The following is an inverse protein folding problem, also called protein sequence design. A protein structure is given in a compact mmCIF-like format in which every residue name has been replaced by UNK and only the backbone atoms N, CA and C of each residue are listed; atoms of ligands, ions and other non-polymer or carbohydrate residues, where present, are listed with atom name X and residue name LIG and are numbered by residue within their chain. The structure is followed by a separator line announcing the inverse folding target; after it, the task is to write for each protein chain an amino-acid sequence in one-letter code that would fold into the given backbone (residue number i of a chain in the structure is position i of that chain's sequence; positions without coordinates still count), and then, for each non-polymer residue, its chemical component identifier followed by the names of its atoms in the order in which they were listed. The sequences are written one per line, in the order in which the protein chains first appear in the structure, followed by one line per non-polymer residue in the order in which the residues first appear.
data_IF_259591757474
#
_entry.id   IF_259591757474
#
_cell.length_a   1.000
_cell.length_b   1.000
_cell.length_c   1.000
_cell.angle_alpha   90.00
_cell.angle_beta   90.00
_cell.angle_gamma   90.00
#
_symmetry.space_group_name_H-M   'P 1'
#
loop_
_entity.id
_entity.type
_entity.pdbx_description
1 polymer ?
#
# COMPACT_ATOMS: atom_id res chain seq x y z
N UNK A 1 4.59 25.80 -8.61
CA UNK A 1 3.63 24.69 -8.09
C UNK A 1 4.85 23.99 -6.90
N UNK A 2 4.29 24.74 -5.57
CA UNK A 2 5.08 23.86 -4.50
C UNK A 2 5.02 22.25 -4.49
N UNK A 3 5.45 21.26 -4.17
CA UNK A 3 5.19 20.13 -3.69
C UNK A 3 4.38 20.17 -2.26
N UNK A 4 2.98 19.65 -2.27
CA UNK A 4 2.33 19.06 -0.98
C UNK A 4 3.42 19.07 -0.02
N UNK A 5 4.27 19.24 0.91
CA UNK A 5 4.97 18.81 1.70
C UNK A 5 4.35 17.49 2.41
N UNK A 6 5.14 16.32 2.45
CA UNK A 6 4.53 15.38 3.61
C UNK A 6 4.62 16.34 4.97
N UNK A 7 2.58 15.54 5.15
CA UNK A 7 2.51 15.94 7.11
C UNK A 7 3.68 15.38 7.98
N UNK A 8 4.13 16.27 8.36
CA UNK A 8 4.98 15.69 9.86
C UNK A 8 4.95 14.75 10.03
N UNK A 9 3.89 14.14 10.57
CA UNK A 9 3.33 12.58 11.11
C UNK A 9 3.64 11.46 9.94
N UNK A 10 3.61 11.55 8.92
CA UNK A 10 4.62 10.81 7.64
C UNK A 10 5.60 10.75 7.64
N UNK A 11 6.77 11.53 7.83
CA UNK A 11 7.91 11.66 7.78
C UNK A 11 8.57 10.36 8.86
N UNK A 12 8.32 10.27 9.92
CA UNK A 12 8.94 9.31 10.94
C UNK A 12 8.70 7.39 10.87
N UNK A 13 7.47 7.31 9.74
CA UNK A 13 6.51 6.35 9.72
C UNK A 13 7.78 5.54 8.53
N UNK A 14 7.82 3.87 8.52
CA UNK A 14 8.23 3.09 7.59
C UNK A 14 7.23 2.59 6.91
N UNK A 15 7.63 3.09 5.41
CA UNK A 15 6.55 2.96 4.34
C UNK A 15 6.77 2.17 3.42
N UNK A 16 6.54 0.88 3.45
CA UNK A 16 7.53 -0.72 2.19
C UNK A 16 7.21 0.03 0.55
N UNK A 17 6.25 0.69 0.48
CA UNK A 17 5.54 0.70 -0.85
C UNK A 17 5.72 2.70 -0.92
N UNK A 18 5.84 3.37 -1.88
CA UNK A 18 5.51 5.09 -1.81
C UNK A 18 5.19 5.21 -3.38
N UNK A 19 4.67 6.16 -3.58
CA UNK A 19 4.64 6.79 -5.43
C UNK A 19 5.14 8.53 -5.16
N UNK A 20 6.32 8.18 -5.70
CA UNK A 20 7.42 8.84 -6.30
C UNK A 20 7.05 10.46 -7.05
N UNK A 21 7.74 11.97 -7.00
CA UNK A 21 7.35 12.71 -7.79
C UNK A 21 7.83 12.87 -9.46
N UNK A 22 8.13 11.40 -9.90
CA UNK A 22 8.61 10.92 -11.13
C UNK A 22 8.00 10.23 -11.80
N UNK A 23 6.53 9.95 -11.46
CA UNK A 23 5.70 9.07 -11.95
C UNK A 23 5.78 7.53 -12.02
N UNK A 24 6.72 7.57 -10.48
CA UNK A 24 7.47 6.21 -10.40
C UNK A 24 6.90 5.48 -9.24
N UNK A 25 6.66 4.16 -8.61
CA UNK A 25 6.49 3.39 -7.58
C UNK A 25 7.65 2.91 -7.19
N UNK A 26 8.24 3.27 -5.99
CA UNK A 26 9.04 2.05 -5.10
C UNK A 26 8.68 1.27 -4.27
N UNK A 27 9.14 0.55 -4.22
CA UNK A 27 8.79 -0.83 -3.07
C UNK A 27 9.96 -1.53 -2.34
N UNK A 28 9.62 -2.19 -1.20
CA UNK A 28 10.73 -2.86 -0.63
C UNK A 28 10.86 -4.58 -1.38
N UNK A 29 11.92 -4.80 -1.75
CA UNK A 29 11.76 -6.56 -1.56
C UNK A 29 11.87 -7.13 -0.34
N UNK A 30 10.63 -7.97 0.10
CA UNK A 30 10.42 -8.59 1.29
C UNK A 30 11.02 -9.67 1.04
N UNK A 31 11.45 -10.20 0.41
CA UNK A 31 11.83 -11.60 0.06
C UNK A 31 13.19 -11.95 0.47
N UNK A 32 14.32 -10.96 0.73
CA UNK A 32 15.44 -10.71 0.93
C UNK A 32 15.78 -10.40 1.95
N UNK A 33 14.55 -9.84 3.14
CA UNK A 33 14.58 -9.56 4.26
C UNK A 33 14.76 -11.16 4.95
N UNK A 34 15.35 -10.82 6.04
CA UNK A 34 16.00 -9.84 7.24
C UNK A 34 17.59 -9.98 6.48
N UNK A 35 17.76 -10.54 5.54
CA UNK A 35 19.21 -10.42 5.10
C UNK A 35 19.55 -9.52 4.09
N UNK A 36 19.27 -8.64 3.42
CA UNK A 36 19.56 -7.48 2.67
C UNK A 36 18.13 -6.87 2.42
N UNK A 37 18.32 -5.40 2.53
CA UNK A 37 17.14 -4.74 2.41
C UNK A 37 17.44 -3.90 0.84
N UNK A 38 16.71 -4.20 0.52
CA UNK A 38 16.66 -3.83 -1.18
C UNK A 38 15.48 -3.39 -1.86
N UNK A 39 15.19 -2.12 -2.73
CA UNK A 39 14.09 -1.22 -2.89
C UNK A 39 14.32 -1.60 -4.48
N UNK A 40 12.84 -1.60 -5.19
CA UNK A 40 12.82 -1.66 -5.83
C UNK A 40 12.28 -0.39 -6.96
N UNK A 41 12.67 0.51 -7.84
CA UNK A 41 11.84 2.05 -8.35
C UNK A 41 11.19 1.04 -9.98
N UNK A 42 10.33 1.62 -10.09
CA UNK A 42 9.73 1.15 -11.36
C UNK A 42 8.27 2.24 -11.78
N UNK A 43 8.43 2.22 -13.08
CA UNK A 43 7.64 3.13 -13.93
C UNK A 43 6.69 2.17 -14.61
N UNK A 44 6.79 1.03 -14.78
CA UNK A 44 6.19 -0.52 -15.53
C UNK A 44 4.85 -1.25 -14.05
N UNK A 45 3.90 -0.78 -14.17
CA UNK A 45 2.72 -1.54 -13.94
C UNK A 45 3.05 -3.05 -13.76
N UNK A 46 3.98 -3.71 -14.82
CA UNK A 46 3.78 -4.96 -14.93
C UNK A 46 4.53 -5.44 -14.27
N UNK A 47 6.21 -4.99 -13.64
CA UNK A 47 6.72 -4.82 -12.68
C UNK A 47 6.49 -5.25 -10.99
N UNK A 48 5.21 -4.34 -11.05
CA UNK A 48 4.41 -4.51 -9.69
C UNK A 48 3.42 -5.59 -9.56
N UNK A 49 3.28 -5.96 -11.11
CA UNK A 49 2.04 -6.87 -10.88
C UNK A 49 3.35 -8.62 -10.48
N UNK A 50 4.11 -8.39 -11.06
CA UNK A 50 5.20 -9.56 -10.65
C UNK A 50 5.71 -9.59 -9.71
N UNK A 51 5.85 -8.31 -8.76
CA UNK A 51 6.15 -8.38 -6.95
C UNK A 51 5.03 -8.64 -6.00
N UNK A 52 4.28 -8.63 -6.75
CA UNK A 52 2.67 -9.67 -5.77
C UNK A 52 2.87 -10.94 -6.00
N UNK A 53 2.75 -11.61 -7.49
CA UNK A 53 2.95 -12.99 -7.68
C UNK A 53 4.23 -13.41 -7.03
N UNK A 54 4.93 -12.53 -6.99
CA UNK A 54 6.51 -13.33 -5.86
C UNK A 54 6.62 -13.10 -4.78
N UNK A 55 6.11 -12.27 -4.44
CA UNK A 55 5.80 -12.10 -2.79
C UNK A 55 6.47 -11.02 -2.26
N UNK A 56 7.52 -10.13 -3.86
CA UNK A 56 7.92 -9.35 -2.70
C UNK A 56 7.25 -8.16 -2.36
N UNK A 57 6.09 -7.93 -2.33
CA UNK A 57 4.91 -6.71 -1.93
C UNK A 57 3.90 -8.45 -1.34
N UNK A 58 3.88 -8.03 0.14
CA UNK A 58 2.59 -9.08 0.98
C UNK A 58 2.43 -8.73 2.35
N UNK A 59 0.93 -9.19 1.85
CA UNK A 59 0.22 -8.44 3.63
C UNK A 59 -1.04 -7.79 2.46
N UNK A 60 -2.34 -8.67 2.76
CA UNK A 60 -3.47 -7.79 2.03
C UNK A 60 -3.26 -6.46 1.97
N UNK A 61 -3.44 -5.72 3.17
CA UNK A 61 -3.47 -4.19 3.26
C UNK A 61 -2.57 -3.46 1.85
N UNK A 62 -1.00 -3.87 2.10
CA UNK A 62 -0.26 -3.71 0.94
C UNK A 62 -0.48 -4.01 -0.08
N UNK A 63 -0.85 -5.52 -0.38
CA UNK A 63 -1.61 -6.02 -2.07
C UNK A 63 -1.98 -4.62 -2.33
N UNK A 64 -3.40 -4.27 -1.79
CA UNK A 64 -4.11 -3.68 -2.15
C UNK A 64 -3.63 -1.97 -3.01
N UNK A 65 -2.49 -1.32 -2.06
CA UNK A 65 -2.19 0.00 -2.52
C UNK A 65 -1.34 -0.67 -2.83
N UNK A 66 -0.36 -1.83 -3.51
CA UNK A 66 0.14 -2.14 -4.53
C UNK A 66 -0.68 -1.83 -5.92
N UNK A 67 -1.33 -2.69 -5.91
CA UNK A 67 -2.46 -2.78 -7.23
C UNK A 67 -3.11 -1.61 -7.59
N UNK A 68 -3.30 -0.33 -6.51
CA UNK A 68 -3.85 0.86 -6.77
C UNK A 68 -2.81 1.33 -7.34
N UNK A 69 -1.76 1.40 -6.66
CA UNK A 69 -0.24 2.03 -7.48
C UNK A 69 -0.06 1.32 -9.31
N UNK A 70 0.26 -0.22 -8.91
CA UNK A 70 0.14 -0.76 -10.53
C UNK A 70 -0.61 -0.01 -11.27
N UNK A 71 -2.16 0.40 -10.80
CA UNK A 71 -2.73 0.61 -11.79
C UNK A 71 -3.12 2.16 -12.35
N UNK A 72 -2.52 3.06 -11.16
CA UNK A 72 -1.87 4.72 -11.89
C UNK A 72 -0.28 4.76 -12.59
N UNK A 73 0.13 3.82 -12.45
CA UNK A 73 1.19 3.20 -13.42
C UNK A 73 0.90 3.21 -14.95
N UNK A 74 0.26 2.28 -14.91
CA UNK A 74 -0.38 1.84 -16.44
C UNK A 74 -1.27 2.75 -16.73
N UNK A 75 -2.05 3.95 -16.20
CA UNK A 75 -2.57 5.05 -16.56
C UNK A 75 -1.49 6.30 -17.08
N UNK A 76 -0.54 6.42 -16.47
CA UNK A 76 1.04 6.86 -16.69
C UNK A 76 1.52 6.52 -17.76
N UNK A 77 1.81 5.50 -18.28
CA UNK A 77 2.48 4.68 -19.45
C UNK A 77 1.71 4.44 -20.52
N UNK A 78 0.24 4.59 -20.17
CA UNK A 78 -0.61 4.93 -21.48
C UNK A 78 -0.35 5.87 -22.32
N UNK A 79 -0.22 5.44 -23.62
CA UNK A 79 0.01 6.75 -24.98
C UNK A 79 -1.61 7.01 -25.82
N UNK A 80 -2.90 6.76 -24.66
CA UNK A 80 -4.18 7.10 -25.21
C UNK A 80 -4.43 8.56 -25.31
N UNK A 81 -4.90 9.19 -25.95
CA UNK A 81 -5.14 10.66 -26.16
C UNK A 81 -6.53 11.20 -25.31
N UNK A 82 -7.22 9.95 -25.63
CA UNK A 82 -8.60 10.08 -25.04
C UNK A 82 -9.07 9.40 -23.74
N UNK A 83 -9.93 9.73 -23.05
CA UNK A 83 -10.31 8.93 -21.88
C UNK A 83 -11.06 7.34 -22.48
N UNK A 84 -11.55 7.71 -23.23
CA UNK A 84 -11.92 6.34 -23.36
C UNK A 84 -10.75 4.99 -23.54
N UNK A 85 -10.03 5.70 -24.35
CA UNK A 85 -8.76 4.51 -24.88
C UNK A 85 -7.93 4.29 -23.96
N UNK A 86 -8.14 5.22 -23.11
CA UNK A 86 -7.16 4.61 -21.39
C UNK A 86 -8.12 4.08 -20.43
N UNK A 87 -9.26 4.47 -20.69
CA UNK A 87 -9.68 3.45 -19.91
C UNK A 87 -10.13 1.99 -20.32
N UNK A 88 -9.89 2.14 -21.65
CA UNK A 88 -9.26 0.52 -21.91
C UNK A 88 -8.35 0.41 -21.69
N UNK A 89 -7.15 0.95 -21.53
CA UNK A 89 -5.52 0.09 -21.06
C UNK A 89 -5.70 0.07 -19.63
N UNK A 90 -6.50 1.05 -18.84
CA UNK A 90 -6.21 1.04 -17.65
C UNK A 90 -7.41 -0.69 -17.21
N UNK A 91 -8.28 -0.39 -17.57
CA UNK A 91 -9.48 -2.10 -17.47
C UNK A 91 -8.36 -3.66 -17.98
N UNK A 92 -7.41 -3.24 -19.21
CA UNK A 92 -6.50 -4.40 -19.18
C UNK A 92 -5.34 -4.53 -18.57
N UNK A 93 -5.61 -3.50 -17.98
CA UNK A 93 -4.03 -3.71 -16.61
C UNK A 93 -4.26 -4.03 -15.49
N UNK A 94 -5.85 -3.19 -14.91
CA UNK A 94 -6.33 -3.71 -13.75
C UNK A 94 -6.58 -5.55 -14.21
N UNK A 95 -6.51 -6.55 -15.34
CA UNK A 95 -7.09 -7.58 -15.36
C UNK A 95 -6.07 -8.58 -15.25
N UNK A 96 -4.59 -7.78 -15.54
CA UNK A 96 -3.45 -8.64 -15.07
C UNK A 96 -3.07 -8.50 -14.07
N UNK A 97 -3.31 -7.16 -13.14
CA UNK A 97 -3.18 -7.53 -11.72
C UNK A 97 -3.93 -8.05 -11.07
N UNK A 98 -5.36 -7.85 -11.11
CA UNK A 98 -6.20 -9.08 -10.64
C UNK A 98 -5.31 -10.68 -10.83
N UNK A 99 -5.13 -10.46 -11.59
CA UNK A 99 -4.69 -12.20 -11.70
C UNK A 99 -3.69 -12.51 -10.84
N UNK A 100 -2.77 -11.59 -10.45
CA UNK A 100 -1.94 -11.97 -9.66
C UNK A 100 -1.91 -12.80 -8.55
N UNK A 101 -2.96 -12.31 -7.64
CA UNK A 101 -3.86 -12.92 -6.51
C UNK A 101 -5.60 -13.19 -6.44
N UNK A 102 -5.95 -13.95 -7.44
CA UNK A 102 -7.55 -13.65 -7.61
C UNK A 102 -8.38 -13.72 -6.44
N UNK A 103 -7.68 -14.46 -5.15
CA UNK A 103 -8.44 -14.58 -4.12
C UNK A 103 -8.35 -13.36 -2.93
N UNK A 104 -7.26 -12.34 -3.46
CA UNK A 104 -6.85 -11.48 -2.58
C UNK A 104 -8.10 -9.98 -2.57
N UNK A 105 -8.63 -9.99 -1.38
CA UNK A 105 -10.04 -9.15 -1.53
C UNK A 105 -9.42 -7.78 -1.19
N UNK A 106 -8.60 -7.24 -0.91
CA UNK A 106 -8.37 -6.09 -0.43
C UNK A 106 -7.13 -5.82 -2.54
N UNK A 107 -6.94 -6.56 -2.76
CA UNK A 107 -6.20 -6.04 -4.01
C UNK A 107 -7.50 -5.89 -5.16
N UNK A 108 -8.64 -6.79 -4.96
CA UNK A 108 -9.84 -6.51 -5.69
C UNK A 108 -10.58 -5.35 -5.37
N UNK A 109 -11.07 -4.68 -4.49
CA UNK A 109 -11.56 -4.24 -3.96
C UNK A 109 -11.07 -2.37 -3.96
N UNK A 110 -9.47 -2.55 -4.14
CA UNK A 110 -8.53 -1.18 -4.99
C UNK A 110 -8.49 -1.13 -6.26
N UNK A 111 -8.69 -1.85 -6.89
CA UNK A 111 -8.29 -2.11 -8.77
C UNK A 111 -9.96 -1.54 -8.50
N UNK A 112 -11.08 -1.74 -7.48
CA UNK A 112 -12.76 -1.49 -8.43
C UNK A 112 -12.82 -0.47 -7.81
N UNK A 113 -11.86 0.08 -7.04
CA UNK A 113 -12.40 1.69 -6.62
C UNK A 113 -11.74 2.48 -7.45
N UNK A 114 -10.26 2.20 -7.63
CA UNK A 114 -9.67 2.96 -9.17
C UNK A 114 -10.59 3.22 -10.04
N UNK A 115 -11.12 2.07 -10.73
CA UNK A 115 -11.85 1.71 -11.90
C UNK A 115 -13.18 2.85 -11.89
N UNK A 116 -13.96 2.48 -10.89
CA UNK A 116 -15.13 3.51 -10.54
C UNK A 116 -14.80 4.87 -10.48
N UNK A 117 -13.38 5.22 -9.47
CA UNK A 117 -13.31 6.68 -9.97
C UNK A 117 -12.91 7.40 -11.25
N UNK A 118 -12.62 6.27 -12.22
CA UNK A 118 -12.39 6.74 -13.68
C UNK A 118 -14.13 7.33 -14.64
N UNK A 119 -14.85 6.49 -13.89
CA UNK A 119 -16.25 6.90 -14.76
C UNK A 119 -16.95 8.48 -14.97
N UNK A 120 -16.47 9.44 -13.59
CA UNK A 120 -16.66 10.86 -14.30
C UNK A 120 -15.61 11.37 -15.09
N UNK A 121 -14.31 10.71 -15.17
CA UNK A 121 -12.96 11.84 -15.98
C UNK A 121 -13.71 12.08 -17.43
N UNK A 122 -13.81 13.46 -17.60
CA UNK A 122 -13.87 13.75 -18.59
C UNK A 122 -13.24 14.12 -20.12
N UNK A 123 -11.44 13.91 -19.67
CA UNK A 123 -10.45 13.38 -21.03
C UNK A 123 -9.62 12.56 -20.46
N UNK A 124 -8.41 12.28 -20.79
CA UNK A 124 -7.23 12.03 -20.72
C UNK A 124 -6.44 11.92 -19.53
N UNK A 125 -6.56 13.12 -19.20
CA UNK A 125 -5.63 14.00 -18.91
C UNK A 125 -6.38 13.79 -17.48
N UNK A 126 -7.17 13.98 -17.03
CA UNK A 126 -8.33 14.36 -15.86
C UNK A 126 -8.11 13.06 -15.30
N UNK A 127 -8.01 11.91 -16.01
CA UNK A 127 -8.35 10.38 -15.91
C UNK A 127 -6.71 9.84 -15.03
N UNK A 128 -6.06 10.00 -15.24
CA UNK A 128 -4.75 9.91 -14.96
C UNK A 128 -4.52 10.63 -13.91
N UNK A 129 -5.16 11.49 -13.42
CA UNK A 129 -4.51 13.13 -12.29
C UNK A 129 -5.99 11.78 -11.38
N UNK A 130 -6.49 11.29 -11.65
CA UNK A 130 -7.35 11.01 -10.86
C UNK A 130 -7.12 9.75 -10.20
N UNK A 131 -6.41 8.75 -11.24
CA UNK A 131 -5.90 7.33 -10.58
C UNK A 131 -4.97 7.55 -9.88
N UNK A 132 -4.06 8.64 -9.96
CA UNK A 132 -3.09 9.08 -9.00
C UNK A 132 -3.23 9.41 -7.73
N UNK A 133 -4.19 10.54 -7.78
CA UNK A 133 -4.77 10.80 -6.74
C UNK A 133 -5.62 9.44 -5.57
N UNK A 134 -6.24 8.91 -6.47
CA UNK A 134 -7.57 7.98 -6.05
C UNK A 134 -6.13 6.56 -4.97
N UNK A 135 -4.98 6.21 -5.93
CA UNK A 135 -4.15 5.58 -5.32
C UNK A 135 -3.70 6.33 -4.14
N UNK A 136 -2.97 7.34 -4.16
CA UNK A 136 -2.81 7.91 -3.01
C UNK A 136 -3.40 7.81 -1.71
N UNK A 137 -4.78 8.22 -2.39
CA UNK A 137 -6.16 7.59 -1.04
C UNK A 137 -5.73 6.89 0.08
N UNK A 138 -6.29 5.80 -1.25
CA UNK A 138 -6.15 4.45 -0.86
C UNK A 138 -5.03 4.18 0.29
N UNK A 139 -3.76 4.61 0.11
CA UNK A 139 -2.87 4.17 0.50
C UNK A 139 -2.47 5.48 2.34
N UNK A 140 -3.19 6.55 2.18
CA UNK A 140 -3.33 7.48 3.10
C UNK A 140 -4.19 6.98 4.02
N UNK A 141 -5.85 6.28 3.87
CA UNK A 141 -6.67 6.01 4.24
C UNK A 141 -6.19 4.57 5.14
N UNK A 142 -5.41 3.79 4.78
CA UNK A 142 -4.48 2.38 4.81
C UNK A 142 -3.80 3.06 6.33
N UNK A 143 -2.75 3.87 5.99
CA UNK A 143 -2.31 4.61 7.04
C UNK A 143 -3.04 5.06 8.09
N UNK A 144 -3.90 5.63 8.12
CA UNK A 144 -4.49 6.44 9.00
C UNK A 144 -6.19 5.46 9.46
N UNK A 145 -5.77 4.19 8.81
CA UNK A 145 -6.80 3.15 9.43
C UNK A 145 -5.94 2.66 10.79
N UNK A 146 -4.71 2.07 10.18
CA UNK A 146 -3.12 1.36 10.54
C UNK A 146 -3.23 2.16 12.33
N UNK A 147 -3.08 3.48 11.91
CA UNK A 147 -3.14 4.15 13.34
C UNK A 147 -4.07 4.29 14.64
N UNK A 148 -5.46 3.83 13.77
CA UNK A 148 -6.24 4.29 14.47
C UNK A 148 -6.29 2.88 15.63
N UNK A 149 -6.26 1.95 14.67
CA UNK A 149 -6.25 0.62 14.94
C UNK A 149 -5.41 0.54 16.39
N UNK A 150 -3.96 0.95 16.09
CA UNK A 150 -3.06 0.46 16.70
C UNK A 150 -3.73 1.71 18.55
N UNK A 151 -4.14 2.72 17.69
CA UNK A 151 -4.52 3.63 19.31
C UNK A 151 -5.66 2.78 20.24
N UNK A 152 -7.06 2.58 19.15
CA UNK A 152 -7.58 1.87 20.04
C UNK A 152 -7.08 0.46 20.58
N UNK A 153 -6.34 -0.08 20.03
CA UNK A 153 -6.16 -1.45 20.45
C UNK A 153 -5.24 -1.59 21.60
N UNK A 154 -4.24 -0.38 21.80
CA UNK A 154 -3.23 0.04 23.02
C UNK A 154 -4.30 0.17 24.21
N UNK A 155 -4.82 0.71 24.50
CA UNK A 155 -5.83 0.92 25.13
C UNK A 155 -6.40 0.05 25.94
N UNK A 156 -6.77 -1.12 25.32
CA UNK A 156 -7.13 -2.65 25.64
C UNK A 156 -5.97 -3.02 26.63
N UNK A 157 -4.83 -2.72 26.36
CA UNK A 157 -3.52 -3.51 27.31
C UNK A 157 -3.28 -2.78 28.49
N UNK A 158 -3.12 -3.96 29.29
CA UNK A 158 -2.72 -3.26 30.55
C UNK A 158 -1.24 -2.51 30.88
N UNK A 159 -0.64 -1.86 31.54
CA UNK A 159 0.42 -1.14 31.79
C UNK A 159 1.31 -2.56 32.29
N UNK A 160 2.69 -2.16 31.25
CA UNK A 160 3.11 -3.61 31.31
C UNK A 160 3.09 -5.01 30.85
N UNK A 161 2.30 -4.69 29.97
CA UNK A 161 1.72 -6.07 29.16
C UNK A 161 2.80 -6.81 28.19
N UNK A 162 2.92 -8.08 28.41
CA UNK A 162 3.60 -8.72 27.27
C UNK A 162 2.53 -9.57 26.26
N UNK A 163 2.66 -9.39 25.25
CA UNK A 163 2.08 -9.50 24.04
C UNK A 163 2.56 -10.67 23.03
N UNK A 164 1.71 -11.75 22.99
CA UNK A 164 2.14 -12.94 21.83
C UNK A 164 1.51 -11.91 20.59
N UNK A 165 2.37 -12.36 19.76
CA UNK A 165 1.82 -12.36 17.77
C UNK A 165 2.18 -13.22 17.13
N UNK A 166 1.46 -13.58 16.24
CA UNK A 166 1.54 -14.67 15.19
C UNK A 166 1.56 -13.89 14.01
N UNK A 167 2.55 -14.34 12.98
CA UNK A 167 2.90 -14.07 11.32
C UNK A 167 3.48 -12.17 11.36
N UNK A 168 3.26 -11.73 10.44
CA UNK A 168 3.84 -10.14 10.14
C UNK A 168 2.64 -9.66 10.02
N UNK A 169 2.02 -8.55 10.72
CA UNK A 169 0.94 -7.82 10.72
C UNK A 169 1.79 -6.54 11.20
N UNK A 170 2.78 -6.11 10.92
CA UNK A 170 3.38 -4.43 10.79
C UNK A 170 3.45 -3.81 9.57
N UNK A 171 4.12 -2.39 9.89
CA UNK A 171 4.46 -1.54 8.41
C UNK A 171 4.67 -2.51 7.14
N UNK A 172 5.47 -3.93 7.30
CA UNK A 172 5.83 -4.73 6.19
C UNK A 172 4.38 -4.77 5.25
N UNK A 173 3.44 -5.29 6.05
CA UNK A 173 1.97 -5.88 5.87
C UNK A 173 1.36 -5.06 5.26
N UNK A 174 1.06 -3.53 5.46
CA UNK A 174 0.25 -2.61 4.64
C UNK A 174 1.05 -1.47 4.30
N UNK A 175 0.54 -0.66 3.83
CA UNK A 175 0.86 0.92 3.13
C UNK A 175 1.67 1.79 4.40
N UNK A 176 1.75 1.41 5.60
CA UNK A 176 2.58 1.89 6.91
C UNK A 176 2.12 1.51 7.86
N UNK A 177 2.68 1.79 9.21
CA UNK A 177 2.16 1.31 10.48
C UNK A 177 2.26 0.15 10.51
N UNK A 178 0.71 -0.55 10.38
CA UNK A 178 0.64 -1.74 11.11
C UNK A 178 -0.54 -2.09 11.75
N UNK A 179 -1.21 -3.48 11.38
CA UNK A 179 -2.60 -3.41 12.23
C UNK A 179 -2.05 -4.16 13.79
N UNK A 180 -1.99 -5.48 13.90
CA UNK A 180 -1.88 -6.33 15.29
C UNK A 180 -0.46 -5.81 15.52
N UNK A 181 0.53 -5.32 14.85
CA UNK A 181 1.50 -4.79 15.24
C UNK A 181 1.58 -3.58 15.13
N UNK A 182 0.71 -2.44 14.70
CA UNK A 182 0.53 -1.33 15.21
C UNK A 182 -0.06 -0.75 16.15
N UNK A 183 -0.58 -1.66 17.20
CA UNK A 183 -1.30 -1.78 18.50
C UNK A 183 -0.17 -1.86 19.06
N UNK A 184 0.88 -2.70 18.80
CA UNK A 184 2.13 -3.16 19.77
C UNK A 184 2.76 -1.21 19.83
N UNK A 185 3.00 -0.84 18.44
CA UNK A 185 3.82 0.38 18.23
C UNK A 185 2.93 1.58 19.38
N UNK A 186 1.87 1.23 19.39
CA UNK A 186 0.99 2.57 20.01
C UNK A 186 1.27 1.99 21.49
N UNK A 187 1.17 0.75 21.85
CA UNK A 187 1.26 0.78 23.54
C UNK A 187 3.15 1.33 23.92
N UNK A 188 3.70 0.27 23.20
CA UNK A 188 5.05 0.96 23.26
C UNK A 188 5.29 2.66 23.45
N UNK A 189 4.81 3.13 22.34
CA UNK A 189 5.36 4.62 22.51
C UNK A 189 4.02 4.88 23.65
N UNK A 190 3.03 4.84 24.39
CA UNK A 190 2.35 4.58 25.30
C UNK A 190 2.71 4.00 26.48
N UNK A 191 4.00 3.43 26.54
CA UNK A 191 4.61 3.03 27.89
C UNK A 191 3.87 2.34 28.83
N UNK A 192 2.71 1.47 27.91
CA UNK A 192 2.04 0.44 28.03
C UNK A 192 2.55 -1.18 28.11
N UNK A 193 3.74 -1.43 27.24
CA UNK A 193 4.60 -2.50 26.41
C UNK A 193 5.51 -2.88 27.20
N UNK A 194 5.64 -4.12 27.53
CA UNK A 194 7.15 -4.43 27.91
C UNK A 194 7.23 -5.33 27.77
N UNK A 195 7.23 -5.90 27.05
CA UNK A 195 7.59 -7.22 26.09
C UNK A 195 6.51 -7.49 24.60
N UNK A 196 7.31 -8.28 23.41
CA UNK A 196 6.41 -9.01 22.28
C UNK A 196 7.31 -10.19 22.15
N UNK A 197 6.24 -11.24 22.43
CA UNK A 197 6.76 -12.75 21.85
C UNK A 197 6.26 -12.85 20.75
N UNK A 198 6.90 -13.27 19.61
CA UNK A 198 6.83 -13.29 18.06
C UNK A 198 6.93 -14.90 17.86
N UNK A 199 6.26 -15.71 17.35
CA UNK A 199 6.12 -16.94 16.97
C UNK A 199 7.02 -16.84 15.40
N UNK A 200 8.09 -18.00 15.33
CA UNK A 200 8.60 -18.26 13.79
C UNK A 200 7.29 -18.22 12.75
N UNK A 201 6.62 -18.79 12.83
CA UNK A 201 5.16 -18.42 11.76
C UNK A 201 5.20 -19.38 10.63
N UNK A 202 6.23 -20.93 10.80
CA UNK A 202 6.00 -21.84 9.76
C UNK A 202 4.84 -22.52 9.11
#
# INVERSE_FOLDING_TARGET
MCPRARSKALQDLFLPIEWLTEGKVRFLDQTLLPQEETWVETADYRVVAEAIRRLQVRGAPLIGVSAAYGLALAATESAATDAEALRRDVTEAADVLRATRPTAVNLSWALDRCLRALEPAPDAASARETLVRTAREIHEEDIAANQRIGAYGAELLPAGATVMTHCNAGSLATGGYGTALGVLRAAWTGGRLRHVIATETR
#
